data_IF_153962340191
#
_entry.id   IF_153962340191
#
_cell.length_a   1.000
_cell.length_b   1.000
_cell.length_c   1.000
_cell.angle_alpha   90.00
_cell.angle_beta   90.00
_cell.angle_gamma   90.00
#
_symmetry.space_group_name_H-M   'P 1'
#
loop_
_entity.id
_entity.type
_entity.pdbx_description
1 polymer ?
#
# COMPACT_ATOMS: atom_id res chain seq x y z
N UNK A 1 -27.29 -1.19 -17.14
CA UNK A 1 -27.04 0.05 -16.20
C UNK A 1 -26.39 -0.99 -14.82
N UNK A 2 -25.32 -1.25 -14.27
CA UNK A 2 -25.18 -1.58 -13.14
C UNK A 2 -25.68 -0.65 -12.43
N UNK A 3 -26.33 -0.77 -11.32
CA UNK A 3 -26.77 0.36 -10.33
C UNK A 3 -25.53 0.05 -9.74
N UNK A 4 -25.03 1.35 -9.71
CA UNK A 4 -23.95 1.34 -8.34
C UNK A 4 -23.98 1.37 -7.43
N UNK A 5 -24.62 0.36 -6.19
CA UNK A 5 -24.99 0.57 -4.79
C UNK A 5 -24.21 1.45 -3.95
N UNK A 6 -24.43 3.02 -4.09
CA UNK A 6 -24.15 3.84 -3.04
C UNK A 6 -24.24 3.98 -1.62
N UNK A 7 -23.18 3.64 -0.78
CA UNK A 7 -23.38 4.10 0.48
C UNK A 7 -22.52 5.26 1.43
N UNK A 8 -23.35 5.07 2.58
CA UNK A 8 -22.70 6.51 3.14
C UNK A 8 -22.08 5.93 4.44
N UNK A 9 -20.54 6.51 4.68
CA UNK A 9 -20.05 6.38 5.97
C UNK A 9 -19.68 7.50 6.92
N UNK A 10 -20.43 7.69 7.92
CA UNK A 10 -20.10 8.64 9.04
C UNK A 10 -18.80 8.01 9.98
N UNK A 11 -17.93 8.71 9.85
CA UNK A 11 -16.70 8.89 11.29
C UNK A 11 -16.92 10.02 12.08
N UNK A 12 -16.63 9.54 13.13
CA UNK A 12 -16.44 10.01 14.23
C UNK A 12 -15.19 9.58 15.23
N UNK A 13 -14.49 10.86 15.18
CA UNK A 13 -13.24 10.79 16.26
C UNK A 13 -13.32 11.48 17.13
N UNK A 14 -12.36 11.52 18.64
CA UNK A 14 -12.13 12.42 19.28
C UNK A 14 -11.00 13.65 18.93
N UNK A 15 -11.68 14.77 19.25
CA UNK A 15 -10.76 15.83 18.98
C UNK A 15 -9.23 15.83 19.61
N UNK A 16 -8.37 15.93 18.84
CA UNK A 16 -6.85 16.09 19.17
C UNK A 16 -7.12 17.62 19.81
N UNK A 17 -6.40 18.11 21.05
CA UNK A 17 -6.39 19.54 21.36
C UNK A 17 -5.35 20.44 20.73
N UNK A 18 -4.45 20.29 19.53
CA UNK A 18 -3.70 20.41 19.03
C UNK A 18 -3.74 20.50 17.27
N UNK A 19 -4.79 19.86 17.36
CA UNK A 19 -4.92 19.68 15.63
C UNK A 19 -5.85 21.07 15.21
N UNK A 20 -5.17 22.13 14.11
CA UNK A 20 -6.48 22.97 13.75
C UNK A 20 -7.48 22.57 12.65
N UNK A 21 -6.94 21.20 11.83
CA UNK A 21 -7.75 20.70 10.88
C UNK A 21 -7.56 18.87 11.11
N UNK A 22 -8.08 18.32 10.41
CA UNK A 22 -8.32 16.85 10.41
C UNK A 22 -7.61 16.30 8.68
N UNK A 23 -7.13 15.37 8.22
CA UNK A 23 -7.12 14.86 6.88
C UNK A 23 -7.63 13.04 7.25
N UNK A 24 -9.19 12.67 5.77
CA UNK A 24 -9.31 11.87 5.63
C UNK A 24 -8.75 10.80 5.04
N UNK A 25 -7.81 9.90 5.19
CA UNK A 25 -7.78 8.53 4.31
C UNK A 25 -8.11 7.27 3.87
N UNK A 26 -8.77 6.71 2.91
CA UNK A 26 -9.33 5.82 2.58
C UNK A 26 -9.20 4.67 1.54
N UNK A 27 -9.26 3.26 1.36
CA UNK A 27 -8.83 3.00 0.28
C UNK A 27 -8.95 1.34 0.51
N UNK A 28 -8.93 0.68 -0.78
CA UNK A 28 -9.66 -0.84 -0.50
C UNK A 28 -9.11 -2.11 -0.12
N UNK A 29 -8.08 -1.42 0.82
CA UNK A 29 -7.10 -2.31 1.56
C UNK A 29 -6.18 -1.78 3.13
N UNK A 30 -6.30 -2.48 3.66
CA UNK A 30 -5.21 -2.20 5.01
C UNK A 30 -3.75 -1.03 4.76
N UNK A 31 -3.33 -0.51 5.08
CA UNK A 31 -2.15 0.52 4.40
C UNK A 31 -2.63 1.28 2.84
N UNK A 32 -3.44 0.82 2.00
CA UNK A 32 -3.69 0.72 0.86
C UNK A 32 -4.69 2.06 0.81
N UNK A 33 -4.41 3.44 1.42
CA UNK A 33 -5.65 4.65 1.31
C UNK A 33 -5.42 5.72 -0.06
N UNK A 34 -6.18 4.75 -1.43
CA UNK A 34 -6.06 5.51 -2.56
C UNK A 34 -6.94 7.00 -2.81
N UNK A 35 -7.78 7.41 -1.47
CA UNK A 35 -8.69 8.36 -1.22
C UNK A 35 -8.58 8.97 0.18
N UNK A 36 -8.45 10.42 -0.33
CA UNK A 36 -8.86 10.90 0.96
C UNK A 36 -9.14 12.34 0.85
N UNK A 37 -9.97 13.00 2.30
CA UNK A 37 -9.87 13.99 2.14
C UNK A 37 -9.21 15.31 2.97
N UNK A 38 -8.99 16.42 2.43
CA UNK A 38 -7.67 17.39 3.34
C UNK A 38 -8.72 18.42 3.52
N UNK A 39 -8.54 19.16 4.37
CA UNK A 39 -9.53 20.57 4.85
C UNK A 39 -10.55 20.00 5.53
N UNK A 40 -10.84 18.79 6.28
CA UNK A 40 -12.06 18.73 6.72
C UNK A 40 -12.39 19.71 7.71
N UNK A 41 -11.57 21.20 8.34
CA UNK A 41 -11.68 21.72 9.20
C UNK A 41 -11.23 21.11 10.79
N UNK A 42 -11.94 21.68 12.01
CA UNK A 42 -11.64 21.42 13.06
C UNK A 42 -13.17 20.57 13.81
N UNK A 43 -13.02 19.51 12.80
CA UNK A 43 -14.51 18.67 13.41
C UNK A 43 -13.87 17.69 13.93
N UNK A 44 -14.93 16.79 14.25
CA UNK A 44 -14.79 15.23 14.68
C UNK A 44 -15.97 14.40 13.99
N UNK A 45 -16.36 14.75 12.96
CA UNK A 45 -17.29 13.96 12.54
C UNK A 45 -17.00 14.14 10.53
N UNK A 46 -16.54 13.36 9.84
CA UNK A 46 -17.07 13.41 8.35
C UNK A 46 -18.03 12.22 7.67
N UNK A 47 -19.25 12.98 6.46
CA UNK A 47 -19.48 11.72 6.34
C UNK A 47 -18.61 11.34 5.20
N UNK A 48 -18.43 10.63 4.22
CA UNK A 48 -18.01 9.65 3.46
C UNK A 48 -19.17 9.14 2.40
N UNK A 49 -19.40 10.02 1.07
CA UNK A 49 -20.60 9.59 0.37
C UNK A 49 -20.08 8.77 -0.80
N UNK A 50 -21.17 7.69 -1.99
CA UNK A 50 -20.83 7.19 -3.02
C UNK A 50 -19.64 6.26 -2.80
N UNK A 51 -19.77 5.45 -1.74
CA UNK A 51 -18.98 4.08 -1.37
C UNK A 51 -19.42 3.11 -1.82
N UNK A 52 -18.53 2.44 -2.62
CA UNK A 52 -19.58 0.84 -3.64
C UNK A 52 -19.56 -0.23 -2.22
N UNK A 53 -20.81 -0.40 -2.07
CA UNK A 53 -21.53 -1.16 -1.09
C UNK A 53 -20.80 -2.72 -1.23
N UNK A 54 -20.45 -3.20 -2.66
CA UNK A 54 -19.92 -4.13 -2.46
C UNK A 54 -17.85 -4.10 -2.15
N UNK A 55 -17.15 -3.31 -2.38
CA UNK A 55 -16.12 -2.83 -1.91
C UNK A 55 -15.56 -2.71 -0.47
N UNK A 56 -14.82 -3.53 0.16
CA UNK A 56 -13.99 -3.24 1.20
C UNK A 56 -13.06 -2.14 1.28
N UNK A 57 -13.74 -1.38 2.77
CA UNK A 57 -12.73 0.08 2.49
C UNK A 57 -12.36 0.12 4.22
N UNK A 58 -11.29 0.62 4.10
CA UNK A 58 -10.05 0.95 5.40
C UNK A 58 -10.31 2.55 5.40
N UNK A 59 -10.58 3.14 6.57
CA UNK A 59 -10.03 4.37 6.85
C UNK A 59 -9.33 4.52 7.53
N UNK A 60 -8.58 5.96 8.15
CA UNK A 60 -8.21 6.51 9.58
C UNK A 60 -7.72 7.96 9.04
N UNK A 61 -7.89 8.90 10.06
CA UNK A 61 -7.94 10.17 10.31
C UNK A 61 -6.43 10.52 10.73
N UNK A 62 -6.04 11.80 10.53
CA UNK A 62 -5.05 12.33 10.90
C UNK A 62 -5.10 13.44 11.18
N UNK A 63 -4.73 14.07 12.58
CA UNK A 63 -4.81 15.88 12.62
C UNK A 63 -3.64 16.10 12.00
N UNK A 64 -4.16 17.36 11.86
CA UNK A 64 -3.20 18.81 11.05
C UNK A 64 -3.42 19.51 12.05
N UNK A 65 -2.00 20.38 12.58
CA UNK A 65 -1.60 21.28 13.24
C UNK A 65 -0.84 22.48 11.82
N UNK A 66 -1.19 23.43 11.64
CA UNK A 66 -0.89 24.08 10.14
C UNK A 66 -0.14 23.31 9.05
N UNK A 67 0.74 23.24 8.54
CA UNK A 67 0.85 22.41 7.27
C UNK A 67 1.76 21.22 8.19
N UNK A 68 1.63 20.82 8.73
CA UNK A 68 2.17 19.28 9.66
C UNK A 68 1.33 18.12 9.89
N UNK A 69 0.87 17.58 9.25
CA UNK A 69 0.28 16.40 9.41
C UNK A 69 0.83 15.52 10.78
N UNK A 70 0.21 15.14 11.59
CA UNK A 70 0.00 13.96 12.90
C UNK A 70 0.08 12.94 12.41
N UNK A 71 0.46 12.00 13.76
CA UNK A 71 0.12 10.65 13.45
C UNK A 71 -1.38 10.10 13.26
N UNK A 72 -1.60 9.61 12.00
CA UNK A 72 -2.87 8.71 11.62
C UNK A 72 -3.47 7.89 13.12
N UNK A 73 -4.69 8.08 12.88
CA UNK A 73 -5.80 6.77 14.18
C UNK A 73 -5.38 5.26 13.71
N UNK A 74 -5.99 4.94 14.57
CA UNK A 74 -6.06 3.30 14.17
C UNK A 74 -6.73 2.98 12.76
N UNK A 75 -6.74 2.14 12.04
CA UNK A 75 -7.46 1.61 11.22
C UNK A 75 -8.87 0.65 11.41
N UNK A 76 -9.55 1.28 10.82
CA UNK A 76 -11.05 0.38 10.51
C UNK A 76 -11.18 0.49 9.28
N UNK A 77 -11.76 -1.40 9.00
CA UNK A 77 -11.87 -1.53 7.93
C UNK A 77 -13.50 -2.19 8.06
N UNK A 78 -14.45 -2.20 6.91
CA UNK A 78 -15.76 -2.18 6.38
C UNK A 78 -15.95 -2.92 5.71
N UNK A 79 -16.70 -3.98 5.43
CA UNK A 79 -16.91 -4.63 4.02
C UNK A 79 -16.14 -6.05 4.21
N UNK A 80 -16.25 -7.22 3.21
CA UNK A 80 -15.45 -8.33 2.53
C UNK A 80 -14.96 -7.67 1.64
N UNK A 81 -13.42 -8.72 2.10
CA UNK A 81 -12.50 -8.48 0.48
C UNK A 81 -13.39 -9.91 -0.37
N UNK A 82 -13.84 -9.01 -1.68
CA UNK A 82 -14.56 -9.87 -2.35
C UNK A 82 -13.18 -10.27 -3.29
N UNK A 83 -12.96 -11.90 -3.47
CA UNK A 83 -12.04 -12.08 -4.30
C UNK A 83 -12.41 -11.78 -5.61
N UNK A 84 -11.58 -11.13 -6.06
CA UNK A 84 -11.89 -10.53 -7.85
C UNK A 84 -11.19 -11.85 -8.52
N UNK A 85 -12.25 -12.76 -8.61
CA UNK A 85 -11.61 -13.88 -9.39
C UNK A 85 -11.34 -12.94 -11.20
N UNK A 86 -10.62 -12.38 -10.92
CA UNK A 86 -10.14 -12.23 -12.55
C UNK A 86 -10.81 -12.92 -13.91
N UNK A 87 -11.88 -12.71 -14.53
CA UNK A 87 -13.15 -13.31 -15.10
C UNK A 87 -11.82 -14.78 -16.20
N UNK A 88 -12.08 -15.48 -15.93
CA UNK A 88 -12.11 -16.79 -17.12
C UNK A 88 -12.97 -16.15 -18.33
N UNK A 89 -12.13 -15.98 -19.58
CA UNK A 89 -12.45 -15.98 -20.49
C UNK A 89 -13.29 -17.39 -20.47
N UNK A 90 -14.83 -16.97 -20.35
CA UNK A 90 -15.86 -18.28 -21.16
C UNK A 90 -16.75 -18.26 -22.65
N UNK A 91 -14.98 -18.29 -23.65
CA UNK A 91 -15.15 -18.39 -24.48
C UNK A 91 -15.80 -20.03 -24.89
N UNK A 92 -16.81 -20.26 -25.29
CA UNK A 92 -17.27 -21.68 -25.48
C UNK A 92 -16.45 -22.81 -25.65
N UNK A 93 -17.67 -23.70 -24.59
CA UNK A 93 -17.16 -25.06 -24.52
C UNK A 93 -17.59 -25.45 -23.08
N UNK A 94 -18.44 -26.85 -22.67
CA UNK A 94 -18.92 -27.31 -22.05
C UNK A 94 -17.42 -28.40 -21.35
N UNK A 95 -17.18 -28.22 -20.06
CA UNK A 95 -16.32 -29.01 -19.29
C UNK A 95 -17.06 -29.56 -17.82
N UNK A 96 -17.27 -30.60 -17.64
CA UNK A 96 -17.90 -31.24 -17.03
C UNK A 96 -17.01 -31.37 -16.27
N UNK A 97 -17.09 -31.54 -14.91
CA UNK A 97 -16.99 -31.57 -13.53
C UNK A 97 -15.28 -31.25 -12.94
N UNK A 98 -15.25 -30.44 -12.18
CA UNK A 98 -14.73 -31.09 -10.70
C UNK A 98 -15.43 -30.56 -9.34
N UNK A 99 -16.21 -31.63 -8.48
CA UNK A 99 -16.49 -32.21 -7.04
C UNK A 99 -15.35 -31.53 -6.18
N UNK A 100 -15.56 -30.92 -5.22
CA UNK A 100 -14.64 -31.27 -4.12
C UNK A 100 -16.05 -31.33 -2.74
N UNK A 101 -16.28 -32.21 -2.93
CA UNK A 101 -16.62 -32.53 -1.36
C UNK A 101 -16.10 -32.15 -0.28
N UNK A 102 -16.97 -30.94 1.10
CA UNK A 102 -16.63 -31.20 1.97
C UNK A 102 -18.14 -30.75 2.39
N UNK A 103 -18.99 -32.24 3.10
CA UNK A 103 -20.04 -31.93 4.02
C UNK A 103 -19.80 -32.21 4.99
N UNK A 104 -19.44 -31.14 6.56
CA UNK A 104 -21.04 -31.16 7.18
C UNK A 104 -20.58 -31.37 8.80
N UNK A 105 -20.96 -30.92 9.78
CA UNK A 105 -22.11 -29.94 9.86
C UNK A 105 -21.91 -28.72 11.18
N UNK A 106 -22.87 -28.07 11.05
CA UNK A 106 -23.89 -26.99 12.34
C UNK A 106 -22.57 -25.97 13.20
N UNK A 107 -23.43 -24.79 12.76
CA UNK A 107 -24.14 -24.08 13.57
C UNK A 107 -24.86 -22.82 12.99
N UNK A 108 -26.01 -22.78 12.87
CA UNK A 108 -27.00 -21.43 12.41
C UNK A 108 -26.47 -20.40 11.67
N UNK A 109 -26.89 -20.25 10.90
CA UNK A 109 -27.56 -19.23 9.94
C UNK A 109 -27.25 -17.57 10.20
N UNK A 110 -26.04 -17.48 9.51
CA UNK A 110 -26.03 -16.20 9.17
C UNK A 110 -25.93 -15.62 8.25
N UNK A 111 -26.60 -15.35 7.02
CA UNK A 111 -27.02 -14.87 5.61
C UNK A 111 -25.61 -13.85 5.20
N UNK A 112 -24.51 -14.10 4.74
CA UNK A 112 -23.96 -12.81 4.66
C UNK A 112 -24.84 -11.94 4.30
N UNK A 113 -24.94 -10.88 5.02
CA UNK A 113 -25.84 -9.31 4.68
C UNK A 113 -24.28 -8.43 3.89
N UNK A 114 -24.37 -8.50 2.44
CA UNK A 114 -23.28 -8.28 1.48
C UNK A 114 -23.64 -6.59 1.43
N UNK A 115 -24.39 -5.62 2.49
CA UNK A 115 -24.73 -4.71 2.46
C UNK A 115 -23.82 -3.75 3.25
N UNK A 116 -23.15 -3.02 2.96
CA UNK A 116 -22.52 -1.76 4.59
C UNK A 116 -23.68 -1.31 4.53
N UNK A 117 -23.97 -1.06 5.79
CA UNK A 117 -24.77 -0.52 6.69
C UNK A 117 -24.85 0.92 6.50
N UNK A 118 -25.44 1.60 6.44
CA UNK A 118 -25.01 3.65 7.02
C UNK A 118 -24.65 3.61 8.21
N UNK A 119 -23.32 3.21 8.29
CA UNK A 119 -22.61 2.73 9.79
C UNK A 119 -21.67 3.88 10.53
N UNK A 120 -21.96 4.50 11.98
CA UNK A 120 -21.30 5.31 12.13
C UNK A 120 -19.52 4.38 12.87
N UNK A 121 -18.61 4.97 12.33
CA UNK A 121 -17.65 4.22 13.01
C UNK A 121 -17.03 5.22 13.87
N UNK A 122 -16.64 4.77 15.00
CA UNK A 122 -16.09 5.53 16.53
C UNK A 122 -14.91 5.33 16.50
N UNK A 123 -13.86 6.41 16.22
CA UNK A 123 -12.31 6.21 16.62
C UNK A 123 -12.04 7.01 17.98
N UNK A 124 -11.28 6.08 19.11
CA UNK A 124 -11.56 6.52 20.50
C UNK A 124 -9.57 7.14 20.64
N UNK A 125 -9.68 8.27 21.66
CA UNK A 125 -8.04 9.28 21.83
C UNK A 125 -7.44 7.98 22.03
N UNK A 126 -7.89 7.39 22.66
CA UNK A 126 -6.44 6.20 23.04
C UNK A 126 -5.98 5.49 21.87
N UNK A 127 -6.38 5.49 20.26
CA UNK A 127 -6.34 4.76 19.69
C UNK A 127 -4.82 6.01 18.77
N UNK A 128 -4.51 6.72 19.29
CA UNK A 128 -3.81 8.18 19.17
C UNK A 128 -2.52 7.80 20.07
N UNK A 129 -2.78 6.86 20.89
CA UNK A 129 -1.54 6.66 22.21
C UNK A 129 -0.93 5.29 21.78
N UNK A 130 -2.00 4.58 21.14
CA UNK A 130 -0.38 3.52 20.19
C UNK A 130 -0.09 3.60 19.06
N UNK A 131 1.52 3.92 18.63
CA UNK A 131 1.94 3.95 17.95
C UNK A 131 1.35 3.16 16.91
N UNK A 132 0.87 4.44 16.08
CA UNK A 132 0.39 3.98 14.47
C UNK A 132 1.64 4.16 13.99
N UNK A 133 2.11 3.01 13.24
CA UNK A 133 3.35 3.43 12.35
C UNK A 133 3.30 4.50 11.07
N UNK A 134 3.64 5.48 12.02
CA UNK A 134 3.26 6.31 10.79
C UNK A 134 4.34 6.59 10.03
N UNK A 135 4.43 6.05 8.57
CA UNK A 135 5.33 5.86 7.62
C UNK A 135 5.05 6.79 6.38
N UNK A 136 6.11 7.34 6.44
CA UNK A 136 5.94 8.58 5.26
C UNK A 136 6.93 8.10 4.20
N UNK A 137 6.69 9.14 3.07
CA UNK A 137 7.91 8.55 2.16
C UNK A 137 8.88 8.69 2.39
N UNK A 138 9.48 7.42 1.77
CA UNK A 138 10.91 7.07 2.31
C UNK A 138 11.99 8.32 1.77
N UNK A 139 12.70 8.63 2.15
CA UNK A 139 13.63 10.04 1.70
C UNK A 139 14.71 8.97 2.05
N UNK A 140 15.80 8.46 2.07
CA UNK A 140 16.67 7.38 1.91
C UNK A 140 16.76 6.04 1.79
N UNK A 141 17.64 5.58 0.86
CA UNK A 141 17.98 4.01 1.17
C UNK A 141 19.35 4.04 0.75
N UNK A 142 19.92 2.75 2.03
CA UNK A 142 21.36 2.62 2.07
C UNK A 142 21.67 0.46 1.51
N UNK A 143 21.99 0.16 0.83
CA UNK A 143 22.46 -1.22 1.19
C UNK A 143 24.19 -1.38 1.19
N UNK A 144 24.64 -1.16 2.06
CA UNK A 144 26.12 -1.18 2.43
C UNK A 144 27.17 -2.24 1.71
N UNK A 145 26.44 -3.73 1.21
CA UNK A 145 27.27 -4.40 0.82
C UNK A 145 27.48 -3.85 -0.90
N UNK A 146 26.59 -3.27 -1.39
CA UNK A 146 26.87 -2.29 -2.86
C UNK A 146 27.40 -1.27 -2.95
N UNK A 147 27.78 -0.11 -1.95
CA UNK A 147 27.58 1.20 -2.14
C UNK A 147 26.72 1.70 -2.48
N UNK A 148 25.45 1.37 -1.96
CA UNK A 148 24.69 2.36 -2.43
C UNK A 148 24.06 3.18 -1.73
N UNK A 149 23.64 4.42 -0.98
CA UNK A 149 23.80 5.63 -0.37
C UNK A 149 23.03 6.43 -0.99
N UNK A 150 21.30 6.27 -0.87
CA UNK A 150 20.81 7.60 -1.68
C UNK A 150 19.77 8.44 -1.24
N UNK A 151 19.54 9.36 -1.65
CA UNK A 151 18.40 10.04 -1.26
C UNK A 151 17.01 9.66 -2.08
N UNK A 152 16.08 9.67 -1.85
CA UNK A 152 14.69 9.12 -2.26
C UNK A 152 13.53 9.88 -2.59
N UNK A 153 13.53 10.13 -3.70
CA UNK A 153 11.85 11.01 -4.00
C UNK A 153 10.77 10.30 -4.40
N UNK A 154 9.79 11.35 -4.56
CA UNK A 154 8.54 10.00 -4.19
C UNK A 154 8.12 10.27 -5.59
N UNK A 155 8.03 9.82 -6.83
CA UNK A 155 7.86 9.90 -7.90
C UNK A 155 6.51 9.56 -8.23
N UNK A 156 5.63 10.61 -8.87
CA UNK A 156 4.81 10.95 -9.42
C UNK A 156 4.00 10.22 -10.87
N UNK A 157 2.68 10.22 -10.88
CA UNK A 157 2.73 9.37 -12.63
C UNK A 157 2.38 9.93 -13.27
N UNK A 158 2.93 10.25 -14.66
CA UNK A 158 3.07 10.62 -16.11
C UNK A 158 3.03 10.17 -17.06
N UNK A 159 1.97 10.45 -17.97
CA UNK A 159 1.33 9.51 -19.19
C UNK A 159 1.83 7.97 -18.88
N UNK A 160 0.83 7.78 -17.64
CA UNK A 160 1.01 6.56 -17.04
C UNK A 160 2.36 5.61 -16.72
N UNK A 161 3.33 6.47 -16.50
CA UNK A 161 4.56 5.66 -16.17
C UNK A 161 5.39 6.83 -15.02
N UNK A 162 5.81 5.74 -13.52
CA UNK A 162 6.11 6.83 -13.15
C UNK A 162 7.46 7.52 -13.39
N UNK A 163 7.59 8.80 -12.46
CA UNK A 163 8.75 9.41 -13.10
C UNK A 163 10.22 8.80 -12.62
N UNK A 164 11.04 9.59 -13.03
CA UNK A 164 12.52 8.99 -12.78
C UNK A 164 13.51 10.12 -12.78
N UNK A 165 14.27 9.76 -11.89
CA UNK A 165 14.69 10.76 -11.52
C UNK A 165 16.56 11.01 -12.24
N UNK A 166 17.09 11.81 -12.34
CA UNK A 166 19.10 11.64 -13.03
C UNK A 166 19.27 11.36 -11.57
N UNK A 167 19.26 11.63 -10.24
CA UNK A 167 20.04 12.19 -9.20
C UNK A 167 19.69 10.75 -8.11
N UNK A 168 18.28 10.26 -7.86
CA UNK A 168 18.05 10.00 -6.30
C UNK A 168 17.27 8.87 -7.05
N UNK A 169 17.07 8.05 -6.32
CA UNK A 169 15.99 6.86 -5.81
C UNK A 169 15.29 7.33 -5.91
N UNK A 170 14.02 6.39 -6.69
CA UNK A 170 12.77 7.14 -6.49
C UNK A 170 11.40 6.27 -5.79
N UNK A 171 10.24 6.76 -4.84
CA UNK A 171 9.82 5.37 -4.52
C UNK A 171 8.25 6.03 -5.47
N UNK A 172 7.70 4.85 -5.82
CA UNK A 172 6.59 5.25 -6.55
C UNK A 172 4.90 5.11 -5.41
N UNK A 173 4.64 6.94 -5.93
CA UNK A 173 2.89 6.75 -5.85
C UNK A 173 2.43 5.75 -5.69
N UNK A 174 1.48 5.42 -4.60
CA UNK A 174 0.41 4.75 -4.74
C UNK A 174 1.50 3.00 -4.60
N UNK A 175 2.25 2.83 -4.15
CA UNK A 175 3.07 1.66 -3.96
C UNK A 175 3.22 2.28 -2.19
N UNK A 176 3.36 1.01 -1.26
CA UNK A 176 3.27 0.94 -0.05
C UNK A 176 4.17 2.09 0.60
N UNK A 177 4.29 2.57 1.75
CA UNK A 177 5.10 3.27 2.54
C UNK A 177 6.19 2.40 3.08
N UNK A 178 7.39 2.57 3.82
CA UNK A 178 7.86 1.52 4.71
C UNK A 178 7.32 1.55 5.97
N UNK A 179 7.14 0.31 6.15
CA UNK A 179 6.29 -0.09 7.44
C UNK A 179 4.59 -0.26 7.39
N UNK A 180 4.33 -0.02 6.08
CA UNK A 180 2.84 0.02 6.04
C UNK A 180 2.64 -2.01 5.01
N UNK A 181 1.52 -2.33 5.76
CA UNK A 181 1.42 -3.76 4.84
C UNK A 181 0.86 -3.93 3.61
N UNK A 182 2.16 -3.61 2.52
CA UNK A 182 1.96 -3.89 1.47
C UNK A 182 3.18 -3.87 0.37
N UNK A 183 3.85 -3.59 -0.86
CA UNK A 183 4.73 -3.51 -1.16
C UNK A 183 4.94 -2.20 -1.44
N UNK A 184 6.49 -1.96 -0.80
CA UNK A 184 7.38 -0.51 -1.25
C UNK A 184 8.01 -0.77 -2.29
N UNK A 185 7.53 0.09 -2.97
CA UNK A 185 8.22 -0.31 -4.51
C UNK A 185 9.58 1.14 -4.68
N UNK A 186 11.05 1.08 -4.54
CA UNK A 186 11.79 1.96 -4.72
C UNK A 186 12.94 1.57 -6.05
N UNK A 187 13.07 2.46 -6.98
CA UNK A 187 13.73 2.31 -7.93
C UNK A 187 14.74 3.75 -8.69
N UNK A 188 15.92 3.07 -9.36
CA UNK A 188 16.36 3.93 -9.81
C UNK A 188 17.10 3.72 -11.13
N UNK A 189 17.62 4.60 -12.07
CA UNK A 189 18.57 4.18 -13.26
C UNK A 189 19.29 3.05 -12.87
N UNK A 190 19.82 2.27 -14.12
CA UNK A 190 21.08 1.13 -13.86
C UNK A 190 21.86 1.84 -14.43
N UNK A 191 22.78 2.69 -13.82
CA UNK A 191 23.96 3.34 -13.81
C UNK A 191 24.80 3.67 -12.39
N UNK A 192 25.89 4.12 -12.73
CA UNK A 192 27.37 4.40 -11.26
C UNK A 192 26.63 5.50 -11.11
N UNK A 193 26.48 5.11 -9.46
CA UNK A 193 25.99 6.32 -8.77
C UNK A 193 24.68 6.09 -8.47
N UNK A 194 23.81 5.31 -8.90
CA UNK A 194 22.34 5.03 -8.51
C UNK A 194 22.46 3.32 -8.46
N UNK A 195 21.30 2.62 -9.34
CA UNK A 195 21.47 0.79 -9.02
C UNK A 195 21.94 0.30 -9.59
N UNK A 196 23.31 0.98 -10.22
CA UNK A 196 24.06 0.19 -10.93
C UNK A 196 24.79 -1.16 -10.49
N UNK A 197 24.86 -1.15 -9.67
CA UNK A 197 25.55 -2.11 -8.63
C UNK A 197 24.37 -3.37 -7.95
N UNK A 198 23.20 -2.87 -8.48
CA UNK A 198 22.22 -4.23 -7.53
C UNK A 198 22.01 -5.07 -8.22
N UNK A 199 22.76 -5.09 -9.44
CA UNK A 199 23.05 -6.77 -9.92
C UNK A 199 23.95 -7.76 -9.24
N UNK A 200 24.68 -6.95 -8.25
CA UNK A 200 25.43 -7.92 -7.43
C UNK A 200 25.05 -8.03 -6.42
N UNK A 201 23.63 -7.42 -5.80
CA UNK A 201 22.83 -8.15 -4.68
C UNK A 201 23.11 -9.59 -4.57
N UNK A 202 23.03 -10.32 -3.92
CA UNK A 202 22.56 -11.11 -2.91
C UNK A 202 21.50 -11.71 -1.86
N UNK A 203 21.18 -12.67 -2.40
CA UNK A 203 20.17 -13.42 -0.62
C UNK A 203 20.67 -13.43 0.56
N UNK A 204 20.10 -12.67 1.56
CA UNK A 204 20.89 -12.48 2.92
C UNK A 204 21.22 -10.57 2.88
N UNK A 205 21.41 -10.30 1.81
CA UNK A 205 21.80 -8.59 1.68
C UNK A 205 21.32 -7.73 3.19
N UNK A 206 21.11 -6.92 3.53
CA UNK A 206 20.55 -5.91 4.50
C UNK A 206 20.31 -4.70 3.77
N UNK A 207 18.53 -3.77 3.85
CA UNK A 207 18.90 -3.04 3.05
C UNK A 207 18.40 -1.96 3.85
N UNK A 208 18.81 -0.60 4.23
CA UNK A 208 18.03 0.29 5.48
C UNK A 208 17.30 0.88 4.50
N UNK A 209 15.91 1.51 4.65
CA UNK A 209 15.13 2.60 4.42
C UNK A 209 14.86 3.56 5.28
N UNK A 210 15.36 4.84 5.25
CA UNK A 210 14.59 6.16 6.18
C UNK A 210 13.20 6.27 5.82
N UNK A 211 12.78 6.70 6.82
CA UNK A 211 10.96 7.36 6.07
C UNK A 211 11.02 7.93 8.04
N UNK A 212 10.21 8.98 7.82
CA UNK A 212 9.75 10.08 9.13
C UNK A 212 10.68 9.75 10.12
N UNK A 213 12.03 9.75 10.37
CA UNK A 213 13.50 10.22 10.74
C UNK A 213 13.54 8.21 11.62
N UNK A 214 12.96 7.33 11.26
CA UNK A 214 13.40 6.11 11.12
C UNK A 214 13.36 5.10 10.47
N UNK A 215 14.30 4.02 10.26
CA UNK A 215 14.76 3.33 9.85
C UNK A 215 13.92 1.37 10.01
N UNK A 216 13.71 1.47 8.82
CA UNK A 216 13.34 0.21 8.53
C UNK A 216 14.18 -0.82 8.14
N UNK A 217 15.01 -1.72 8.08
CA UNK A 217 15.78 -2.90 8.03
C UNK A 217 14.90 -3.84 7.19
N UNK A 218 15.08 -4.42 5.98
CA UNK A 218 14.91 -5.46 5.34
C UNK A 218 15.92 -6.14 4.53
N UNK A 219 15.67 -7.28 4.41
CA UNK A 219 16.57 -8.26 4.00
C UNK A 219 16.34 -9.18 2.80
N UNK A 220 17.21 -9.17 1.84
CA UNK A 220 16.94 -9.92 0.26
C UNK A 220 16.53 -11.44 0.62
N UNK A 221 15.58 -11.16 -0.11
CA UNK A 221 14.91 -12.84 -0.08
C UNK A 221 15.14 -13.47 -1.43
N UNK A 222 14.40 -12.95 -2.63
CA UNK A 222 14.76 -12.67 -3.81
C UNK A 222 15.37 -11.85 -4.67
N UNK A 223 15.88 -12.57 -5.95
CA UNK A 223 16.53 -12.03 -6.64
C UNK A 223 16.23 -12.29 -8.10
N UNK A 224 15.34 -11.35 -9.40
CA UNK A 224 15.39 -12.54 -10.46
C UNK A 224 14.91 -11.16 -11.49
N UNK A 225 15.24 -11.33 -12.70
CA UNK A 225 14.92 -10.53 -14.00
C UNK A 225 13.85 -10.82 -14.85
N UNK A 226 13.29 -9.75 -14.93
CA UNK A 226 11.78 -10.10 -15.46
C UNK A 226 11.80 -9.33 -17.06
N UNK A 227 10.45 -9.39 -17.63
CA UNK A 227 10.32 -8.59 -18.82
C UNK A 227 9.53 -7.11 -18.17
N UNK A 228 9.58 -6.37 -19.11
CA UNK A 228 9.16 -4.67 -18.44
C UNK A 228 7.25 -5.43 -18.61
N UNK A 229 6.82 -6.01 -19.23
CA UNK A 229 5.54 -6.55 -18.93
C UNK A 229 4.86 -7.34 -17.71
N UNK A 230 6.04 -8.20 -17.24
CA UNK A 230 5.53 -8.36 -16.04
C UNK A 230 5.11 -7.24 -14.27
N UNK A 231 4.19 -6.82 -14.58
CA UNK A 231 3.43 -5.52 -13.39
C UNK A 231 3.46 -6.37 -12.27
N UNK A 232 2.81 -7.44 -12.31
CA UNK A 232 2.58 -7.61 -11.15
C UNK A 232 3.78 -8.37 -9.98
N UNK A 233 4.88 -7.87 -10.02
CA UNK A 233 6.09 -7.98 -9.23
C UNK A 233 5.85 -6.60 -8.48
N UNK A 234 5.36 -5.68 -8.76
CA UNK A 234 5.51 -4.57 -8.26
C UNK A 234 4.13 -4.36 -7.58
N UNK A 235 3.30 -5.17 -7.37
CA UNK A 235 1.62 -5.06 -7.16
C UNK A 235 1.68 -5.73 -5.25
N UNK A 236 0.65 -5.07 -5.10
CA UNK A 236 0.51 -4.99 -3.54
C UNK A 236 0.71 -6.25 -2.64
N UNK A 237 1.30 -6.54 -1.68
CA UNK A 237 1.56 -7.99 -0.90
C UNK A 237 1.32 -7.98 -0.39
N UNK A 238 0.90 -9.16 0.76
CA UNK A 238 -0.03 -9.66 1.91
C UNK A 238 0.88 -8.92 3.12
N UNK A 239 1.92 -8.98 2.79
CA UNK A 239 2.93 -8.93 3.90
C UNK A 239 3.73 -7.52 3.11
N UNK A 240 4.53 -6.94 4.31
CA UNK A 240 5.43 -5.62 4.25
C UNK A 240 6.63 -6.22 3.36
N UNK A 241 6.64 -6.11 2.19
CA UNK A 241 7.77 -6.17 1.09
C UNK A 241 9.02 -5.11 0.69
N UNK A 242 10.12 -4.50 0.40
CA UNK A 242 10.47 -4.21 -0.55
C UNK A 242 11.20 -4.72 -1.73
N UNK A 243 10.40 -4.03 -2.54
CA UNK A 243 10.95 -4.09 -3.90
C UNK A 243 11.84 -3.70 -5.02
N UNK A 244 12.89 -3.53 -4.95
CA UNK A 244 13.79 -2.54 -5.74
C UNK A 244 13.73 -3.61 -6.93
N UNK A 245 13.51 -1.85 -8.34
CA UNK A 245 13.83 -2.41 -9.59
C UNK A 245 14.25 -1.60 -10.04
N UNK A 246 15.29 -1.94 -11.27
CA UNK A 246 16.03 -1.14 -11.91
C UNK A 246 16.10 -2.01 -13.68
N UNK A 247 16.65 -0.96 -14.95
CA UNK A 247 16.97 -1.79 -15.83
C UNK A 247 17.90 -2.63 -15.81
N UNK A 248 18.00 -3.98 -16.80
CA UNK A 248 18.95 -5.33 -17.04
C UNK A 248 18.68 -5.82 -18.19
N UNK A 249 19.70 -6.34 -18.65
CA UNK A 249 19.90 -7.26 -19.77
C UNK A 249 20.34 -6.38 -20.29
N UNK A 250 20.29 -7.37 -21.81
CA UNK A 250 20.78 -6.15 -22.84
C UNK A 250 20.34 -5.19 -23.97
N UNK A 251 20.63 -3.81 -23.52
CA UNK A 251 20.20 -2.72 -23.95
C UNK A 251 19.15 -2.63 -23.21
N UNK A 252 19.26 -3.08 -21.63
CA UNK A 252 17.62 -2.46 -20.99
C UNK A 252 16.71 -2.89 -21.61
N UNK A 253 16.72 -3.70 -22.16
CA UNK A 253 15.27 -4.55 -22.48
C UNK A 253 14.52 -5.46 -21.06
N UNK A 254 14.95 -5.46 -20.23
CA UNK A 254 14.50 -6.16 -19.03
C UNK A 254 14.78 -5.58 -18.27
N UNK A 255 13.97 -6.15 -16.67
CA UNK A 255 14.08 -5.87 -15.46
C UNK A 255 14.84 -6.44 -14.30
N UNK A 256 15.74 -6.23 -13.45
CA UNK A 256 16.20 -6.96 -12.07
C UNK A 256 15.70 -6.28 -11.57
N UNK A 257 14.85 -7.32 -10.64
CA UNK A 257 13.74 -7.08 -9.19
C UNK A 257 14.85 -7.88 -8.19
N UNK A 258 14.87 -7.00 -6.98
CA UNK A 258 15.59 -7.41 -5.81
C UNK A 258 14.22 -7.31 -4.74
N UNK A 259 13.81 -8.68 -4.69
CA UNK A 259 12.55 -8.60 -3.53
C UNK A 259 13.70 -8.62 -1.74
N UNK A 260 12.79 -8.06 -0.94
CA UNK A 260 13.51 -7.77 0.78
C UNK A 260 12.40 -7.95 1.12
N UNK A 261 12.36 -8.50 2.30
CA UNK A 261 11.57 -8.78 3.82
C UNK A 261 11.79 -8.03 4.78
N UNK A 262 10.74 -7.31 5.33
CA UNK A 262 10.77 -6.54 6.02
C UNK A 262 11.44 -7.55 8.08
N UNK A 263 12.46 -7.17 8.31
CA UNK A 263 13.31 -7.42 9.45
C UNK A 263 13.39 -7.03 10.66
N UNK A 264 12.73 -5.85 10.82
CA UNK A 264 12.32 -5.12 11.96
C UNK A 264 12.93 -3.93 12.34
N UNK A 265 12.58 -2.93 13.02
CA UNK A 265 13.24 -1.50 13.50
C UNK A 265 14.31 -1.92 14.05
#
# INVERSE_FOLDING_TARGET
ATTKSATNVELKWSKNPNATDYNVSYGPGSGNYLYGLSGTGNTDTVTISELDSNQRYCFVVSPVNDCAPGQISNEICIGEAKKVVLGVFTGGGEVLGLSSTASGDDATDSTPDTTLPDEKIIIDPADFTNPVKVLGVPTRITIPALDIDLPVAEAKVENDLWQTFAGFAAHGVGSANPGERSNVVIFAHNRAGLFGNLKYAQVGSEITVLSNNRKFRYQVSEIKEITPDQTSTIGPTQEETLTLYTCSGENDKKRLIVIARNIGA
#
